data_IF_926718377597
#
_entry.id   IF_926718377597
#
_cell.length_a   1.000
_cell.length_b   1.000
_cell.length_c   1.000
_cell.angle_alpha   90.00
_cell.angle_beta   90.00
_cell.angle_gamma   90.00
#
_symmetry.space_group_name_H-M   'P 1'
#
loop_
_entity.id
_entity.type
_entity.pdbx_description
1 polymer ?
#
# COMPACT_ATOMS: atom_id res chain seq x y z
N UNK A 1 -0.60 -7.94 31.77
CA UNK A 1 -1.30 -8.50 31.14
C UNK A 1 -0.49 -9.37 30.15
N UNK A 2 -1.13 -10.19 29.64
CA UNK A 2 -0.60 -11.13 28.23
C UNK A 2 -1.15 -10.63 27.38
N UNK A 3 -0.27 -10.94 26.30
CA UNK A 3 -0.95 -10.34 24.58
C UNK A 3 -2.67 -10.77 24.25
N UNK A 4 -3.18 -11.52 24.48
CA UNK A 4 -4.62 -12.06 24.14
C UNK A 4 -5.48 -11.28 25.26
N UNK A 5 -5.33 -10.53 26.39
CA UNK A 5 -5.67 -10.01 27.65
C UNK A 5 -5.61 -8.49 27.00
N UNK A 6 -4.77 -7.96 26.51
CA UNK A 6 -4.28 -6.61 25.55
C UNK A 6 -5.25 -6.73 24.24
N UNK A 7 -5.38 -7.53 23.52
CA UNK A 7 -6.04 -7.53 22.26
C UNK A 7 -7.12 -7.83 22.42
N UNK A 8 -8.25 -8.27 23.65
CA UNK A 8 -9.53 -8.14 24.29
C UNK A 8 -9.56 -6.93 24.48
N UNK A 9 -9.33 -6.53 25.36
CA UNK A 9 -9.53 -4.93 25.24
C UNK A 9 -9.55 -3.58 24.31
N UNK A 10 -8.48 -3.82 23.32
CA UNK A 10 -8.24 -3.41 22.19
C UNK A 10 -9.35 -3.83 21.25
N UNK A 11 -9.75 -5.11 21.19
CA UNK A 11 -10.94 -5.18 20.85
C UNK A 11 -12.16 -4.36 20.81
N UNK A 12 -12.78 -4.30 22.06
CA UNK A 12 -13.79 -3.48 22.92
C UNK A 12 -13.66 -1.75 22.21
N UNK A 13 -12.29 -1.83 22.26
CA UNK A 13 -12.55 -0.33 21.95
C UNK A 13 -12.47 -0.01 20.17
N UNK A 14 -12.07 -1.12 19.40
CA UNK A 14 -12.21 -1.49 17.79
C UNK A 14 -13.70 -1.67 17.58
N UNK A 15 -14.26 -2.47 18.54
CA UNK A 15 -15.83 -2.97 18.04
C UNK A 15 -16.96 -1.66 18.73
N UNK A 16 -16.29 -0.69 19.54
CA UNK A 16 -16.80 0.66 19.60
C UNK A 16 -16.77 1.49 18.63
N UNK A 17 -16.13 1.78 17.90
CA UNK A 17 -15.59 2.31 16.71
C UNK A 17 -16.58 1.85 15.73
N UNK A 18 -16.14 0.44 15.12
CA UNK A 18 -17.27 0.03 14.27
C UNK A 18 -18.49 0.00 14.86
N UNK A 19 -19.01 -0.66 15.89
CA UNK A 19 -20.22 -0.61 16.60
C UNK A 19 -21.28 0.98 16.13
N UNK A 20 -20.22 2.06 16.00
CA UNK A 20 -20.59 3.49 15.95
C UNK A 20 -20.85 3.57 14.35
N UNK A 21 -20.18 2.99 13.12
CA UNK A 21 -20.43 2.80 11.99
C UNK A 21 -21.12 2.53 11.66
N UNK A 22 -21.67 1.13 12.29
CA UNK A 22 -22.87 0.66 11.78
C UNK A 22 -24.19 0.82 12.54
N UNK A 23 -24.23 1.69 13.66
CA UNK A 23 -25.68 2.32 14.04
C UNK A 23 -25.72 3.73 12.97
N UNK A 24 -24.42 4.09 12.57
CA UNK A 24 -25.26 4.87 11.48
C UNK A 24 -25.47 4.82 10.17
N UNK A 25 -25.13 3.03 9.59
CA UNK A 25 -25.23 2.54 8.30
C UNK A 25 -26.63 1.56 8.52
N UNK A 26 -27.42 1.75 9.78
CA UNK A 26 -28.48 0.58 10.23
C UNK A 26 -27.98 -0.76 10.01
N UNK A 27 -26.71 -1.05 9.99
CA UNK A 27 -26.34 -2.25 9.62
C UNK A 27 -25.98 -3.73 10.99
N UNK A 28 -26.71 -3.04 12.45
CA UNK A 28 -26.84 -3.72 13.44
C UNK A 28 -27.80 -4.82 13.47
N UNK A 29 -29.12 -4.15 13.03
CA UNK A 29 -29.93 -6.05 12.77
C UNK A 29 -29.45 -6.79 11.79
N UNK A 30 -28.55 -6.61 10.70
CA UNK A 30 -27.85 -7.31 10.08
C UNK A 30 -27.08 -8.15 10.91
N UNK A 31 -26.08 -8.19 11.77
CA UNK A 31 -25.25 -8.96 12.88
C UNK A 31 -26.11 -9.52 14.04
N UNK A 32 -27.38 -8.65 14.36
CA UNK A 32 -28.72 -9.77 15.12
C UNK A 32 -29.15 -10.53 14.62
N UNK A 33 -29.21 -10.59 13.32
CA UNK A 33 -29.83 -11.81 12.57
C UNK A 33 -28.88 -13.19 12.71
N UNK A 34 -27.80 -13.11 13.06
CA UNK A 34 -27.23 -14.34 13.40
C UNK A 34 -27.82 -15.17 14.77
N UNK A 35 -28.31 -14.57 15.54
CA UNK A 35 -29.27 -15.23 17.07
C UNK A 35 -30.53 -14.76 16.69
N UNK A 36 -30.83 -14.56 15.46
CA UNK A 36 -32.62 -14.61 14.83
C UNK A 36 -33.24 -13.72 15.79
N UNK A 37 -32.92 -12.60 15.66
CA UNK A 37 -33.33 -11.10 16.24
C UNK A 37 -33.20 -9.92 14.91
N UNK A 38 -33.97 -9.05 15.24
CA UNK A 38 -33.76 -7.71 14.42
C UNK A 38 -33.61 -6.75 15.49
N UNK A 39 -33.24 -6.80 16.97
CA UNK A 39 -32.77 -6.16 17.79
C UNK A 39 -31.56 -5.35 17.16
N UNK A 40 -31.34 -4.13 17.74
CA UNK A 40 -30.08 -3.32 17.32
C UNK A 40 -29.27 -3.08 18.38
N UNK A 41 -29.82 -3.46 19.54
CA UNK A 41 -29.22 -3.46 20.66
C UNK A 41 -28.56 -4.89 20.97
N UNK A 42 -29.33 -6.16 20.41
CA UNK A 42 -28.42 -7.41 20.21
C UNK A 42 -28.07 -7.35 19.26
N UNK A 43 -27.85 -7.08 17.75
CA UNK A 43 -26.45 -7.03 17.15
C UNK A 43 -25.37 -6.29 17.59
N UNK A 44 -25.37 -4.94 18.43
CA UNK A 44 -24.22 -4.59 18.94
C UNK A 44 -23.49 -5.32 19.82
N UNK A 45 -24.47 -5.70 20.99
CA UNK A 45 -23.55 -6.91 22.04
C UNK A 45 -23.28 -8.25 21.39
N UNK A 46 -23.61 -9.08 20.29
CA UNK A 46 -23.49 -9.25 19.74
C UNK A 46 -21.82 -9.35 18.71
N UNK A 47 -21.97 -8.26 18.47
CA UNK A 47 -20.82 -7.36 17.59
C UNK A 47 -19.34 -7.28 18.46
N UNK A 48 -20.17 -6.47 20.08
CA UNK A 48 -19.25 -6.59 20.83
C UNK A 48 -18.35 -7.41 21.19
N UNK A 49 -19.23 -8.90 21.46
CA UNK A 49 -18.65 -10.13 21.70
C UNK A 49 -17.58 -10.94 20.59
N UNK A 50 -17.85 -10.30 19.47
CA UNK A 50 -17.31 -11.35 18.36
C UNK A 50 -15.83 -10.07 18.40
N UNK A 51 -15.74 -8.79 18.68
CA UNK A 51 -14.93 -8.14 18.77
C UNK A 51 -13.37 -8.37 19.86
N UNK A 52 -14.18 -8.55 21.06
CA UNK A 52 -13.35 -9.34 22.20
C UNK A 52 -12.56 -10.42 21.62
N UNK A 53 -12.92 -11.65 21.21
CA UNK A 53 -12.88 -12.53 20.40
C UNK A 53 -11.55 -12.49 19.27
N UNK A 54 -11.91 -11.74 18.00
CA UNK A 54 -10.94 -11.40 17.08
C UNK A 54 -10.07 -10.15 17.58
N UNK A 55 -10.01 -9.11 18.40
CA UNK A 55 -8.79 -8.52 19.10
C UNK A 55 -8.00 -9.34 19.90
N UNK A 56 -8.47 -10.17 20.34
CA UNK A 56 -7.65 -11.00 21.46
C UNK A 56 -6.87 -12.06 20.24
N UNK A 57 -7.61 -12.57 19.50
CA UNK A 57 -6.17 -13.21 18.28
C UNK A 57 -5.39 -12.22 17.95
N UNK A 58 -6.07 -10.88 17.54
CA UNK A 58 -4.76 -9.57 17.00
C UNK A 58 -3.84 -9.67 17.97
N UNK A 59 -3.96 -9.53 19.34
CA UNK A 59 -2.75 -9.73 20.12
C UNK A 59 -1.90 -10.60 20.20
N UNK A 60 -2.81 -11.74 19.93
CA UNK A 60 -1.84 -13.53 19.85
C UNK A 60 -1.07 -13.25 18.88
N UNK A 61 -1.40 -12.69 17.28
CA UNK A 61 -0.98 -12.70 15.88
C UNK A 61 -0.11 -11.76 16.20
N UNK A 62 -0.19 -10.53 16.34
CA UNK A 62 0.81 -9.56 16.14
C UNK A 62 1.76 -9.59 17.71
N UNK A 63 1.75 -9.88 18.89
CA UNK A 63 2.82 -9.97 19.60
C UNK A 63 4.05 -9.39 19.97
N UNK A 64 5.04 -10.09 18.90
CA UNK A 64 6.12 -10.10 18.34
C UNK A 64 6.52 -8.54 17.02
N UNK A 65 5.38 -8.53 16.52
CA UNK A 65 4.87 -7.26 15.00
C UNK A 65 5.95 -6.36 15.43
N UNK A 66 6.10 -5.87 14.37
CA UNK A 66 6.44 -3.81 14.68
C UNK A 66 5.40 -3.69 13.48
N UNK A 67 5.48 -2.24 13.54
CA UNK A 67 4.76 -1.40 12.67
C UNK A 67 3.27 -2.03 12.84
N UNK A 68 1.97 -1.75 14.15
CA UNK A 68 1.19 -2.53 14.43
C UNK A 68 0.04 -1.74 13.58
N UNK A 69 -0.12 -0.59 13.03
CA UNK A 69 -1.21 -0.12 12.42
C UNK A 69 -1.07 -0.45 10.87
N UNK A 70 0.06 -1.10 10.23
CA UNK A 70 -0.23 -1.57 8.93
C UNK A 70 -1.01 -3.02 9.09
N UNK A 71 -0.61 -3.81 10.52
CA UNK A 71 -1.01 -5.12 10.52
C UNK A 71 -2.68 -5.45 11.02
N UNK A 72 -2.71 -3.76 11.75
CA UNK A 72 -4.25 -3.88 12.13
C UNK A 72 -5.25 -3.93 10.88
N UNK A 73 -4.64 -2.86 9.95
CA UNK A 73 -5.36 -2.43 8.72
C UNK A 73 -5.59 -4.11 7.56
N UNK A 74 -4.38 -4.74 7.29
CA UNK A 74 -4.37 -6.27 6.98
C UNK A 74 -5.47 -7.19 7.88
N UNK A 75 -5.61 -6.76 9.24
CA UNK A 75 -6.01 -7.68 9.58
C UNK A 75 -7.80 -7.33 9.58
N UNK A 76 -8.19 -6.14 9.79
CA UNK A 76 -9.30 -5.05 9.22
C UNK A 76 -9.68 -6.22 8.05
N UNK A 77 -9.16 -5.93 6.88
CA UNK A 77 -9.41 -6.08 5.57
C UNK A 77 -9.71 -7.50 5.70
N UNK A 78 -8.78 -8.53 6.20
CA UNK A 78 -9.12 -9.85 6.14
C UNK A 78 -10.32 -10.47 7.00
N UNK A 79 -10.68 -9.41 7.90
CA UNK A 79 -12.32 -9.77 8.66
C UNK A 79 -13.52 -9.56 7.84
N UNK A 80 -12.98 -8.21 6.71
CA UNK A 80 -14.45 -7.81 6.17
C UNK A 80 -14.62 -9.20 5.15
N UNK A 81 -13.51 -9.64 4.32
CA UNK A 81 -13.68 -10.83 3.75
C UNK A 81 -14.32 -12.40 4.44
N UNK A 82 -13.16 -12.58 5.59
CA UNK A 82 -13.80 -13.60 6.58
C UNK A 82 -15.48 -13.34 6.86
N UNK A 83 -15.45 -11.77 7.60
CA UNK A 83 -17.25 -11.85 8.58
C UNK A 83 -17.80 -11.50 7.56
N UNK A 84 -18.60 -11.25 6.79
CA UNK A 84 -19.40 -10.39 6.34
C UNK A 84 -19.54 -10.85 5.47
N UNK A 85 -18.72 -11.43 4.26
CA UNK A 85 -18.94 -12.29 3.42
C UNK A 85 -18.49 -13.55 3.11
N UNK A 86 -18.21 -14.01 3.95
CA UNK A 86 -17.90 -15.97 4.01
C UNK A 86 -18.61 -16.46 5.44
N UNK A 87 -18.47 -15.91 7.16
CA UNK A 87 -19.40 -16.58 8.13
C UNK A 87 -20.79 -15.65 8.18
N UNK A 88 -20.85 -14.32 7.55
CA UNK A 88 -22.32 -14.18 7.75
C UNK A 88 -23.38 -14.50 7.28
N UNK A 89 -22.94 -14.94 5.76
CA UNK A 89 -23.97 -16.34 5.07
C UNK A 89 -23.90 -17.22 5.87
N UNK A 90 -23.16 -18.15 6.30
CA UNK A 90 -22.46 -19.17 6.95
C UNK A 90 -23.95 -19.56 8.34
N UNK A 91 -23.74 -18.11 8.79
CA UNK A 91 -24.25 -18.37 10.11
C UNK A 91 -25.96 -18.42 9.84
N UNK A 92 -26.67 -17.30 8.60
CA UNK A 92 -27.71 -17.54 8.26
C UNK A 92 -28.27 -18.71 7.78
N UNK A 93 -27.75 -19.80 7.10
CA UNK A 93 -27.83 -20.73 6.47
C UNK A 93 -27.61 -20.57 5.14
N UNK A 94 -27.58 -18.89 4.45
CA UNK A 94 -27.66 -18.88 3.09
C UNK A 94 -26.33 -19.15 2.80
N UNK A 95 -26.01 -19.18 1.14
CA UNK A 95 -24.96 -19.87 0.04
C UNK A 95 -23.76 -18.70 0.16
N UNK A 96 -22.90 -19.01 0.68
CA UNK A 96 -21.63 -18.56 0.09
C UNK A 96 -21.23 -17.71 -0.76
N UNK A 97 -21.32 -16.31 -1.21
CA UNK A 97 -21.42 -16.02 -2.50
C UNK A 97 -19.87 -14.87 -2.43
N UNK A 98 -18.69 -15.48 -3.29
CA UNK A 98 -17.66 -15.02 -3.91
C UNK A 98 -17.58 -13.72 -4.81
N UNK A 99 -18.83 -13.08 -5.46
CA UNK A 99 -19.26 -12.64 -6.65
C UNK A 99 -18.80 -11.16 -6.28
N UNK A 100 -18.86 -10.11 -7.68
CA UNK A 100 -18.73 -8.91 -7.60
C UNK A 100 -20.05 -7.90 -6.74
N UNK A 101 -20.75 -8.05 -7.17
CA UNK A 101 -22.34 -7.85 -6.53
C UNK A 101 -22.38 -8.08 -4.76
N UNK A 102 -21.95 -8.72 -4.39
CA UNK A 102 -22.33 -9.58 -2.86
C UNK A 102 -21.14 -8.32 -1.92
N UNK A 103 -19.23 -8.42 -2.52
CA UNK A 103 -18.90 -7.83 -2.47
C UNK A 103 -18.89 -5.71 -2.65
N UNK A 104 -19.45 -5.35 -3.72
CA UNK A 104 -20.12 -3.83 -3.46
C UNK A 104 -21.07 -3.45 -2.59
N UNK A 105 -22.20 -4.62 -2.23
CA UNK A 105 -23.15 -4.51 -1.48
C UNK A 105 -22.37 -4.15 -0.06
N UNK A 106 -21.40 -4.80 0.17
CA UNK A 106 -20.79 -4.73 1.41
C UNK A 106 -19.64 -3.83 1.96
N UNK A 107 -19.59 -2.95 0.95
CA UNK A 107 -18.94 -1.59 0.32
C UNK A 107 -18.36 -0.98 1.95
N UNK A 108 -19.92 -0.77 2.46
CA UNK A 108 -19.79 0.23 3.69
C UNK A 108 -19.22 -0.45 4.98
N UNK A 109 -19.15 -1.90 5.23
CA UNK A 109 -18.60 -2.50 5.60
C UNK A 109 -17.46 -3.13 5.88
N UNK A 110 -16.59 -2.49 4.63
CA UNK A 110 -15.25 -2.26 4.46
C UNK A 110 -14.40 -1.48 5.05
N UNK A 111 -14.87 -0.23 5.00
CA UNK A 111 -14.69 0.99 5.73
C UNK A 111 -14.32 1.11 7.08
N UNK A 112 -16.05 0.06 7.26
CA UNK A 112 -16.01 -0.28 8.90
C UNK A 112 -14.80 -1.04 9.75
N UNK A 113 -14.41 -1.97 8.75
CA UNK A 113 -13.29 -3.25 9.09
C UNK A 113 -12.47 -2.32 9.24
N UNK A 114 -11.61 -1.77 8.27
CA UNK A 114 -10.78 -0.39 7.93
C UNK A 114 -9.97 -0.15 9.69
N UNK A 115 -11.32 0.90 10.12
CA UNK A 115 -11.12 1.16 11.06
C UNK A 115 -11.01 0.62 12.00
N UNK A 116 -11.94 -0.18 12.67
CA UNK A 116 -12.02 -1.74 13.62
C UNK A 116 -10.35 -2.09 13.61
N UNK A 117 -9.82 -2.48 12.93
CA UNK A 117 -8.36 -3.10 12.75
C UNK A 117 -7.54 -2.07 12.88
N UNK A 118 -7.57 -0.90 12.80
CA UNK A 118 -6.79 -0.04 12.82
C UNK A 118 -6.68 0.90 14.38
N UNK A 119 -8.13 0.77 14.90
CA UNK A 119 -8.26 0.83 16.36
C UNK A 119 -7.50 0.12 17.49
N UNK A 120 -7.94 -0.90 16.87
CA UNK A 120 -7.46 -2.20 17.37
C UNK A 120 -5.52 -2.17 17.47
N UNK A 121 -5.24 -1.90 16.82
CA UNK A 121 -3.52 -1.73 16.48
C UNK A 121 -3.12 -0.24 17.72
N UNK A 122 -3.94 0.81 17.32
CA UNK A 122 -3.42 1.67 18.09
C UNK A 122 -3.77 1.41 19.76
N UNK A 123 -5.15 1.09 20.18
CA UNK A 123 -5.09 0.28 21.27
C UNK A 123 -4.09 -0.60 21.69
N UNK A 124 -4.08 -1.34 21.26
CA UNK A 124 -2.87 -2.52 21.52
C UNK A 124 -1.63 -1.74 21.55
N UNK A 125 -1.04 -1.34 20.92
CA UNK A 125 0.35 -0.41 20.80
C UNK A 125 0.33 0.08 22.69
N UNK A 126 -0.51 1.09 22.23
CA UNK A 126 -0.79 1.69 23.76
C UNK A 126 -0.42 0.53 25.07
N UNK A 127 -1.41 -0.46 25.17
CA UNK A 127 -1.43 -0.95 26.16
C UNK A 127 -0.03 -2.19 26.38
N UNK A 128 0.72 -2.19 24.81
CA UNK A 128 2.37 -2.87 24.38
C UNK A 128 3.15 -1.85 25.99
N UNK A 129 2.85 -0.79 25.74
CA UNK A 129 3.92 0.30 26.13
C UNK A 129 4.59 0.63 24.92
N UNK A 130 4.27 0.32 23.68
CA UNK A 130 5.15 1.14 22.63
C UNK A 130 5.16 2.24 22.75
N UNK A 131 4.82 2.92 23.78
CA UNK A 131 4.73 4.61 23.65
C UNK A 131 5.60 5.28 22.57
N UNK A 132 5.25 5.86 22.07
CA UNK A 132 5.81 6.77 20.89
C UNK A 132 6.78 7.30 21.50
N UNK A 133 7.94 7.58 22.07
CA UNK A 133 8.58 8.18 23.36
C UNK A 133 9.52 9.77 21.84
N UNK A 134 9.10 10.74 22.87
CA UNK A 134 9.38 11.78 21.87
C UNK A 134 8.86 12.65 20.71
N UNK A 135 8.55 14.02 20.41
CA UNK A 135 8.29 14.66 19.54
C UNK A 135 8.97 15.04 18.40
N UNK A 136 9.16 14.51 17.33
CA UNK A 136 10.01 14.29 16.09
C UNK A 136 10.82 16.21 16.49
N UNK A 137 11.82 15.97 15.29
CA UNK A 137 12.57 17.36 15.49
C UNK A 137 11.95 17.65 14.61
N UNK A 138 11.86 19.44 14.45
CA UNK A 138 11.55 20.76 13.86
C UNK A 138 12.22 20.34 12.19
N UNK A 139 13.24 19.63 12.69
CA UNK A 139 13.58 19.65 10.97
C UNK A 139 13.29 18.60 9.90
N UNK A 140 12.57 17.49 10.67
CA UNK A 140 11.78 16.58 10.20
C UNK A 140 10.28 16.92 10.20
N UNK A 141 10.02 18.25 10.69
CA UNK A 141 8.44 18.56 9.96
C UNK A 141 8.60 19.67 9.35
N UNK A 142 9.57 20.34 8.63
CA UNK A 142 9.63 21.01 7.51
C UNK A 142 9.59 20.14 6.45
N UNK A 143 11.05 19.10 6.88
CA UNK A 143 11.02 18.35 5.75
C UNK A 143 9.56 17.39 5.26
N UNK A 144 8.89 17.06 6.32
CA UNK A 144 7.90 16.97 6.17
C UNK A 144 6.51 17.26 5.54
N UNK A 145 6.06 18.29 5.71
CA UNK A 145 5.69 19.33 5.81
C UNK A 145 5.77 19.98 4.03
N UNK A 146 6.99 20.32 3.60
CA UNK A 146 7.52 20.76 2.64
C UNK A 146 7.22 19.44 1.33
N UNK A 147 7.56 18.05 1.66
CA UNK A 147 7.70 17.13 0.85
C UNK A 147 5.96 16.53 0.56
N UNK A 148 4.85 17.22 1.57
CA UNK A 148 3.74 17.10 1.42
C UNK A 148 2.92 17.64 0.57
N UNK A 149 3.50 18.97 0.84
CA UNK A 149 3.07 19.84 -0.26
C UNK A 149 3.68 19.97 -1.61
N UNK A 150 4.60 19.50 -2.03
CA UNK A 150 5.09 19.46 -3.44
C UNK A 150 4.34 18.02 -3.68
N UNK A 151 4.00 17.23 -3.29
CA UNK A 151 3.48 15.79 -3.63
C UNK A 151 1.97 16.25 -3.94
N UNK A 152 1.35 17.31 -2.79
CA UNK A 152 0.04 17.68 -2.34
C UNK A 152 -0.29 18.31 -3.92
N UNK A 153 0.61 19.31 -4.49
CA UNK A 153 0.41 19.80 -5.52
C UNK A 153 0.60 18.64 -7.19
N UNK A 154 1.16 17.80 -6.85
CA UNK A 154 0.97 16.58 -8.06
C UNK A 154 0.58 15.44 -7.71
N UNK A 155 -0.64 15.88 -6.80
CA UNK A 155 -1.73 14.61 -6.97
C UNK A 155 -2.42 14.84 -7.49
N UNK A 156 -3.21 15.87 -8.28
CA UNK A 156 -4.44 16.41 -9.31
C UNK A 156 -5.43 16.71 -7.58
N UNK A 157 -5.49 16.40 -6.64
CA UNK A 157 -6.77 16.47 -5.45
C UNK A 157 -6.62 18.12 -5.19
N UNK A 158 -7.76 18.62 -5.36
CA UNK A 158 -8.31 20.07 -5.39
C UNK A 158 -7.20 20.77 -4.51
N UNK A 159 -7.78 20.48 -3.30
CA UNK A 159 -6.96 21.62 -1.99
C UNK A 159 -5.98 20.96 -1.70
N UNK A 160 -4.93 19.74 -2.89
CA UNK A 160 -3.86 18.82 -2.85
C UNK A 160 -3.12 19.35 -1.61
N UNK A 161 -2.53 20.51 -1.91
CA UNK A 161 -1.38 21.64 -1.23
C UNK A 161 -1.45 21.72 0.43
N UNK A 162 -2.90 21.83 1.18
CA UNK A 162 -3.09 22.02 2.34
C UNK A 162 -3.28 19.99 3.15
N UNK A 163 -4.23 19.61 2.04
CA UNK A 163 -3.91 17.82 1.92
C UNK A 163 -2.35 17.25 2.31
N UNK A 164 -1.85 17.54 1.78
CA UNK A 164 -0.29 17.32 1.80
C UNK A 164 0.15 17.58 2.51
N UNK A 165 0.16 19.14 2.84
CA UNK A 165 0.50 19.91 4.18
C UNK A 165 0.61 18.69 5.56
N UNK A 166 -0.63 18.49 5.55
CA UNK A 166 -0.91 17.74 6.80
C UNK A 166 -0.49 16.19 6.80
N UNK A 167 -0.74 16.12 5.69
CA UNK A 167 -0.44 14.40 5.81
C UNK A 167 1.31 14.47 5.76
N UNK A 168 2.22 15.27 4.93
CA UNK A 168 3.62 15.65 5.25
C UNK A 168 4.29 15.95 6.76
N UNK A 169 3.27 16.89 7.52
CA UNK A 169 3.88 16.97 8.90
C UNK A 169 3.40 15.63 9.78
N UNK A 170 2.38 14.78 9.56
CA UNK A 170 1.77 13.77 10.18
C UNK A 170 2.85 12.30 9.70
N UNK A 171 3.21 12.17 8.40
CA UNK A 171 4.44 11.06 8.37
C UNK A 171 5.37 11.00 9.00
N UNK A 172 6.58 11.91 9.53
CA UNK A 172 7.18 12.09 10.71
C UNK A 172 7.07 11.16 11.70
N UNK A 173 5.94 11.73 12.29
CA UNK A 173 5.15 11.02 13.80
C UNK A 173 4.84 8.92 13.36
N UNK A 174 4.42 8.78 12.68
CA UNK A 174 4.05 7.67 12.36
C UNK A 174 5.32 6.95 11.52
N UNK A 175 6.23 7.25 11.10
CA UNK A 175 7.49 6.76 10.17
C UNK A 175 8.66 7.50 10.59
N UNK A 176 9.43 7.60 11.68
CA UNK A 176 10.74 8.27 12.27
C UNK A 176 11.53 7.47 11.74
N UNK A 177 11.81 5.94 11.56
CA UNK A 177 12.98 4.96 11.46
C UNK A 177 13.23 5.28 10.02
N UNK A 178 14.46 5.59 9.70
CA UNK A 178 15.31 5.57 8.92
C UNK A 178 15.00 4.25 7.90
N UNK A 179 14.50 4.09 6.24
CA UNK A 179 13.88 3.56 5.64
C UNK A 179 14.75 3.78 4.10
N UNK A 180 14.68 2.67 3.49
CA UNK A 180 15.48 2.89 1.91
C UNK A 180 13.83 3.37 1.00
N UNK A 181 14.46 4.36 0.12
CA UNK A 181 13.22 4.94 -0.64
C UNK A 181 12.61 3.94 -1.05
N UNK A 182 12.72 2.51 -1.98
CA UNK A 182 11.24 1.68 -1.85
C UNK A 182 10.45 1.46 -1.03
N UNK A 183 11.47 0.72 0.33
CA UNK A 183 10.25 0.35 0.84
C UNK A 183 9.11 1.84 1.31
N UNK A 184 10.15 2.49 1.83
CA UNK A 184 9.45 3.64 1.73
C UNK A 184 8.34 4.78 0.71
N UNK A 185 8.47 3.80 -0.37
CA UNK A 185 6.96 4.59 -1.56
C UNK A 185 6.25 3.51 -1.33
N UNK A 186 6.21 2.60 -1.00
CA UNK A 186 5.22 1.68 -1.04
C UNK A 186 4.58 2.26 0.20
N UNK A 187 4.86 1.63 1.39
CA UNK A 187 4.31 2.61 2.81
C UNK A 187 3.93 3.83 2.76
N UNK A 188 4.16 4.90 1.31
CA UNK A 188 4.04 6.05 1.47
C UNK A 188 2.11 5.74 1.08
N UNK A 189 2.43 4.90 -0.33
CA UNK A 189 1.38 4.29 -0.89
C UNK A 189 0.24 4.21 -0.24
N UNK A 190 0.41 3.07 0.88
CA UNK A 190 -0.56 3.10 1.61
C UNK A 190 -1.00 3.87 2.84
N UNK A 191 0.13 4.97 3.16
CA UNK A 191 -0.19 5.63 3.88
C UNK A 191 -1.53 7.03 3.08
N UNK A 192 -1.11 7.00 1.85
CA UNK A 192 -1.62 7.58 0.88
C UNK A 192 -3.44 7.10 0.57
N UNK A 193 -3.10 5.79 1.10
CA UNK A 193 -4.59 4.85 0.90
C UNK A 193 -5.20 5.29 2.47
N UNK A 194 -4.68 5.00 3.47
CA UNK A 194 -5.18 6.09 4.92
C UNK A 194 -5.88 7.06 5.03
N UNK A 195 -5.21 8.06 4.35
CA UNK A 195 -5.72 8.93 4.00
C UNK A 195 -6.73 9.22 3.15
N UNK A 196 -7.05 9.07 1.99
CA UNK A 196 -8.33 8.54 1.47
C UNK A 196 -9.38 7.78 2.55
N UNK A 197 -9.29 6.69 2.99
CA UNK A 197 -10.44 6.61 4.24
C UNK A 197 -10.44 7.53 5.06
N UNK A 198 -9.67 7.61 5.78
CA UNK A 198 -9.62 8.50 6.79
C UNK A 198 -10.44 9.97 7.17
N UNK A 199 -9.90 10.79 5.86
CA UNK A 199 -9.92 12.56 5.43
C UNK A 199 -10.77 12.11 4.26
N UNK A 200 -10.64 11.94 2.98
CA UNK A 200 -11.32 11.81 2.12
C UNK A 200 -12.94 11.12 2.28
N UNK A 201 -13.08 9.82 2.70
CA UNK A 201 -14.39 9.47 2.96
C UNK A 201 -14.54 9.83 4.28
N UNK A 202 -13.87 10.29 5.55
CA UNK A 202 -14.69 10.48 6.52
C UNK A 202 -14.66 11.55 7.08
N UNK A 203 -13.35 12.19 7.11
CA UNK A 203 -13.49 13.80 7.99
C UNK A 203 -13.94 14.80 7.28
N UNK A 204 -13.21 14.50 5.54
CA UNK A 204 -13.76 15.65 4.29
C UNK A 204 -15.38 16.24 4.84
N UNK A 205 -16.26 14.67 4.63
CA UNK A 205 -17.61 14.94 4.26
C UNK A 205 -18.11 15.41 5.73
N UNK A 206 -17.50 15.07 6.95
CA UNK A 206 -17.87 15.49 8.06
C UNK A 206 -17.83 17.31 8.35
N UNK A 207 -16.82 17.56 8.38
CA UNK A 207 -16.09 18.93 7.99
C UNK A 207 -16.98 20.00 7.29
N UNK A 208 -17.69 19.10 6.08
CA UNK A 208 -18.56 20.21 5.23
C UNK A 208 -20.20 19.85 5.52
N UNK A 209 -20.49 19.25 6.78
CA UNK A 209 -21.84 18.61 6.88
C UNK A 209 -22.77 18.01 5.93
N UNK A 210 -21.50 17.40 5.20
CA UNK A 210 -21.85 16.36 3.92
C UNK A 210 -22.52 14.43 4.56
N UNK A 211 -23.36 14.36 4.41
CA UNK A 211 -24.21 12.60 4.53
C UNK A 211 -22.77 11.82 3.69
N UNK A 212 -21.86 11.10 4.89
CA UNK A 212 -21.17 9.99 5.04
C UNK A 212 -21.71 9.27 3.80
N UNK A 213 -21.24 8.62 2.57
CA UNK A 213 -21.86 7.60 1.65
C UNK A 213 -20.50 6.70 1.51
N UNK A 214 -20.12 5.74 2.52
CA UNK A 214 -19.41 4.98 2.22
C UNK A 214 -20.03 3.41 1.29
N UNK A 215 -21.33 3.80 0.73
CA UNK A 215 -22.29 2.69 -0.04
C UNK A 215 -21.39 3.47 -1.81
N UNK A 216 -20.96 4.71 -1.71
CA UNK A 216 -20.27 5.45 -3.05
C UNK A 216 -19.17 6.05 -3.09
N UNK A 217 -17.90 5.58 -2.59
CA UNK A 217 -16.96 6.37 -2.30
C UNK A 217 -16.49 6.77 -3.77
N UNK A 218 -16.03 8.38 -3.28
CA UNK A 218 -15.18 9.32 -4.43
C UNK A 218 -13.89 8.31 -5.01
N UNK A 219 -13.66 7.53 -5.75
CA UNK A 219 -12.75 6.16 -6.24
C UNK A 219 -12.00 7.40 -6.67
N UNK A 220 -12.61 8.30 -7.94
CA UNK A 220 -11.88 9.06 -8.36
C UNK A 220 -10.69 9.94 -7.71
N UNK A 221 -11.24 10.23 -6.36
CA UNK A 221 -9.28 10.52 -5.82
C UNK A 221 -8.63 9.50 -5.28
N UNK A 222 -8.66 8.22 -5.44
CA UNK A 222 -8.01 7.31 -4.97
C UNK A 222 -6.26 7.14 -5.34
N UNK A 223 -6.82 7.22 -6.90
CA UNK A 223 -5.27 6.80 -7.25
C UNK A 223 -4.19 8.63 -6.95
N UNK A 224 -5.10 9.73 -6.26
CA UNK A 224 -4.64 10.88 -6.09
C UNK A 224 -3.65 10.97 -4.75
N UNK A 225 -4.87 10.35 -4.04
CA UNK A 225 -3.99 10.23 -2.33
C UNK A 225 -2.88 8.83 -2.69
N UNK A 226 -2.93 7.79 -3.51
CA UNK A 226 -2.24 7.22 -3.62
C UNK A 226 -0.79 7.41 -3.76
N UNK A 227 -1.03 8.19 -4.72
CA UNK A 227 0.40 9.20 -5.53
C UNK A 227 0.96 10.39 -4.26
N UNK A 228 -0.03 10.97 -3.45
CA UNK A 228 0.40 12.26 -2.52
C UNK A 228 1.25 10.83 -1.24
N UNK A 229 0.72 10.14 -0.98
CA UNK A 229 1.28 9.44 0.05
C UNK A 229 2.77 8.94 -0.33
N UNK A 230 2.73 8.07 -1.77
CA UNK A 230 4.25 7.77 -2.19
C UNK A 230 5.26 8.30 -2.48
N UNK A 231 4.36 9.40 -3.16
CA UNK A 231 5.61 10.62 -3.11
C UNK A 231 6.23 11.71 -2.50
N UNK A 232 5.32 11.97 -1.03
CA UNK A 232 5.62 12.60 0.18
C UNK A 232 6.66 11.63 1.08
N UNK A 233 6.72 10.00 0.80
CA UNK A 233 7.22 9.28 1.60
C UNK A 233 8.77 9.58 0.87
N UNK A 234 9.02 9.77 -0.56
CA UNK A 234 9.86 9.51 -1.62
C UNK A 234 11.15 10.94 -1.19
N UNK A 235 10.41 12.05 -1.29
CA UNK A 235 10.29 13.61 -1.11
C UNK A 235 11.11 13.71 -0.05
N UNK A 236 10.54 12.82 1.31
CA UNK A 236 10.84 12.90 2.20
C UNK A 236 12.39 12.20 2.33
N UNK A 237 12.21 10.91 2.03
CA UNK A 237 13.79 10.41 2.19
C UNK A 237 14.73 11.07 1.55
N UNK A 238 14.64 11.26 0.12
CA UNK A 238 15.53 12.36 -0.49
C UNK A 238 16.15 13.52 -0.14
N UNK A 239 14.75 14.63 0.69
CA UNK A 239 15.38 15.68 1.03
C UNK A 239 16.27 15.73 2.10
N UNK A 240 15.90 14.31 3.31
CA UNK A 240 16.71 14.11 4.37
C UNK A 240 17.67 13.47 3.90
N UNK A 241 18.04 12.55 2.95
CA UNK A 241 19.41 12.20 2.43
C UNK A 241 20.23 13.48 1.82
N UNK A 242 19.90 14.47 1.25
CA UNK A 242 20.16 15.65 0.82
C UNK A 242 21.10 16.69 2.00
N UNK A 243 20.07 16.72 2.90
CA UNK A 243 20.31 17.72 4.03
C UNK A 243 21.52 16.83 4.57
N UNK A 244 21.21 15.64 4.96
CA UNK A 244 22.70 15.07 5.53
C UNK A 244 23.77 15.37 4.66
N UNK A 245 23.97 15.45 3.45
CA UNK A 245 25.14 15.23 2.17
C UNK A 245 25.74 16.58 2.58
N UNK A 246 24.72 17.76 2.97
CA UNK A 246 25.22 19.22 2.86
C UNK A 246 25.44 19.45 4.34
N UNK A 247 25.20 19.05 5.51
CA UNK A 247 25.48 19.79 6.72
C UNK A 247 25.51 18.62 7.82
N UNK A 248 25.99 17.25 7.52
CA UNK A 248 26.53 16.49 8.61
C UNK A 248 27.89 16.11 7.91
N UNK A 249 29.10 16.44 8.18
CA UNK A 249 30.29 15.91 8.30
C UNK A 249 29.99 14.48 9.31
N UNK A 250 29.89 13.58 8.75
CA UNK A 250 29.65 12.29 9.26
C UNK A 250 31.55 11.77 8.74
N UNK A 251 32.14 11.63 9.38
CA UNK A 251 33.69 11.26 9.08
C UNK A 251 33.30 9.57 9.43
N UNK A 252 32.50 8.91 9.60
CA UNK A 252 32.23 7.78 9.66
C UNK A 252 31.58 6.94 8.49
N UNK A 253 31.21 8.15 7.46
CA UNK A 253 30.82 7.82 6.12
C UNK A 253 31.98 7.39 5.38
N UNK A 254 32.58 6.54 5.88
CA UNK A 254 33.25 5.75 4.42
C UNK A 254 32.21 4.83 4.01
N UNK A 255 32.30 5.11 2.51
CA UNK A 255 31.34 4.46 1.75
C UNK A 255 32.23 3.14 1.58
N UNK A 256 31.92 1.73 2.37
CA UNK A 256 32.01 0.38 2.45
C UNK A 256 32.67 0.15 1.17
N UNK A 257 32.02 0.54 0.22
CA UNK A 257 32.01 0.37 -1.41
C UNK A 257 31.95 1.74 -2.44
N UNK A 258 33.44 1.01 -2.89
CA UNK A 258 34.12 1.77 -3.95
C UNK A 258 32.69 2.18 -4.88
N UNK A 259 32.39 3.82 -5.16
CA UNK A 259 31.91 3.94 -6.73
C UNK A 259 32.17 3.23 -7.64
N UNK A 260 31.11 2.85 -8.18
CA UNK A 260 31.42 2.57 -9.70
C UNK A 260 31.41 0.94 -10.61
N UNK A 261 31.16 0.05 -9.61
CA UNK A 261 31.35 -1.09 -10.74
C UNK A 261 29.96 -1.67 -10.04
N UNK A 262 29.36 -2.14 -8.65
CA UNK A 262 28.06 -2.57 -7.96
C UNK A 262 27.27 -1.68 -8.24
N UNK A 263 26.91 -0.33 -8.83
CA UNK A 263 25.84 0.53 -9.03
C UNK A 263 25.50 -0.27 -10.29
N UNK A 264 26.36 0.51 -11.23
CA UNK A 264 25.80 -0.30 -12.57
C UNK A 264 25.59 -1.48 -12.78
N UNK A 265 25.97 -2.30 -12.32
CA UNK A 265 25.82 -3.72 -12.16
C UNK A 265 24.28 -3.87 -11.71
N UNK A 266 23.94 -3.11 -10.32
CA UNK A 266 22.58 -3.50 -10.10
C UNK A 266 21.57 -2.51 -11.20
N UNK A 267 22.24 -1.39 -11.57
CA UNK A 267 20.99 -0.63 -12.82
C UNK A 267 20.71 -1.86 -13.94
N UNK A 268 22.24 -2.59 -13.88
CA UNK A 268 21.94 -3.78 -15.40
C UNK A 268 21.12 -4.80 -14.82
N UNK A 269 21.01 -5.45 -13.94
CA UNK A 269 20.41 -6.21 -13.49
C UNK A 269 18.77 -5.95 -13.21
N UNK A 270 18.81 -4.91 -12.95
CA UNK A 270 17.46 -4.03 -13.25
C UNK A 270 16.48 -3.80 -14.56
N UNK A 271 17.55 -3.33 -15.72
CA UNK A 271 17.28 -3.28 -16.65
C UNK A 271 17.17 -4.38 -17.44
N UNK A 272 17.62 -5.35 -17.23
CA UNK A 272 17.01 -6.82 -17.88
C UNK A 272 15.84 -7.24 -16.89
N UNK A 273 15.82 -7.26 -15.36
CA UNK A 273 14.29 -7.98 -15.27
C UNK A 273 13.65 -6.68 -15.62
N UNK A 274 13.98 -6.00 -15.66
CA UNK A 274 12.58 -4.79 -16.66
C UNK A 274 12.43 -5.58 -17.91
N UNK A 275 13.19 -5.79 -18.77
CA UNK A 275 12.76 -6.69 -20.11
C UNK A 275 12.19 -7.71 -19.81
N UNK A 276 12.49 -8.75 -19.07
CA UNK A 276 11.58 -9.79 -18.82
C UNK A 276 10.61 -9.58 -18.38
N UNK A 277 10.06 -8.38 -17.51
CA UNK A 277 8.87 -8.16 -17.17
C UNK A 277 8.05 -7.83 -18.48
N UNK A 278 8.98 -6.78 -19.02
CA UNK A 278 8.54 -6.06 -19.86
C UNK A 278 7.75 -6.87 -21.05
N UNK A 279 8.80 -7.87 -21.38
CA UNK A 279 8.06 -8.79 -22.32
C UNK A 279 6.62 -9.54 -21.96
N UNK A 280 6.80 -9.85 -20.36
CA UNK A 280 5.29 -10.71 -20.16
C UNK A 280 4.47 -9.68 -19.69
N UNK A 281 4.36 -8.41 -19.85
CA UNK A 281 3.41 -7.88 -20.27
C UNK A 281 2.95 -7.14 -21.61
N UNK A 282 4.15 -7.26 -22.54
CA UNK A 282 3.72 -7.24 -23.71
C UNK A 282 3.01 -8.33 -24.66
N UNK A 283 2.48 -9.49 -23.83
CA UNK A 283 1.33 -10.39 -23.86
C UNK A 283 0.30 -9.64 -23.59
N UNK A 284 -0.01 -8.98 -22.48
CA UNK A 284 -1.62 -8.34 -22.31
C UNK A 284 -1.61 -7.33 -23.16
N UNK A 285 -0.56 -6.59 -23.87
CA UNK A 285 -0.98 -5.44 -24.60
C UNK A 285 -1.25 -5.94 -25.93
N UNK A 286 -0.57 -7.17 -26.49
CA UNK A 286 -1.24 -7.42 -27.34
C UNK A 286 -3.02 -7.98 -27.78
N UNK A 287 -3.06 -8.77 -26.40
CA UNK A 287 -4.55 -9.22 -26.00
C UNK A 287 -5.29 -7.63 -26.43
N UNK A 288 -4.78 -6.97 -25.52
CA UNK A 288 -5.71 -5.71 -25.82
C UNK A 288 -5.74 -4.90 -26.89
N UNK A 289 -4.84 -5.36 -27.39
CA UNK A 289 -4.31 -4.15 -28.17
C UNK A 289 -3.79 -2.57 -28.03
N UNK A 290 -3.52 -2.29 -27.63
CA UNK A 290 -2.71 -0.80 -26.78
C UNK A 290 -0.95 -0.98 -27.19
N UNK A 291 -0.87 -1.46 -28.31
CA UNK A 291 0.37 -0.93 -28.75
C UNK A 291 0.79 -0.01 -29.65
N UNK A 292 -0.55 0.30 -30.41
CA UNK A 292 -0.19 1.84 -31.41
C UNK A 292 -0.66 2.67 -30.29
N UNK A 293 -1.23 2.39 -29.39
CA UNK A 293 -1.26 3.78 -27.99
C UNK A 293 -0.22 3.97 -27.22
N UNK A 294 0.79 3.42 -27.54
CA UNK A 294 1.87 3.43 -26.38
C UNK A 294 3.28 3.79 -27.97
N UNK A 295 2.76 3.60 -29.40
CA UNK A 295 3.67 3.84 -30.16
C UNK A 295 3.33 5.85 -30.10
N UNK A 296 2.37 5.92 -30.43
CA UNK A 296 1.44 7.71 -30.01
C UNK A 296 2.13 8.72 -29.35
N UNK A 297 3.33 7.84 -28.11
CA UNK A 297 3.87 9.10 -27.21
C UNK A 297 5.24 9.67 -28.22
N UNK A 298 5.87 8.79 -29.00
CA UNK A 298 6.56 9.57 -30.20
C UNK A 298 5.87 9.49 -31.74
N UNK A 299 4.85 9.95 -31.58
CA UNK A 299 4.13 10.25 -32.62
C UNK A 299 3.70 9.35 -33.74
N UNK A 300 3.90 7.97 -33.47
CA UNK A 300 3.51 6.64 -34.63
C UNK A 300 2.46 5.98 -34.40
N UNK A 301 2.01 5.48 -34.86
CA UNK A 301 0.82 4.28 -34.85
C UNK A 301 1.12 2.84 -35.17
N UNK A 302 2.46 2.35 -35.50
CA UNK A 302 2.86 1.47 -35.67
C UNK A 302 3.09 0.77 -34.49
N UNK A 303 2.32 -0.51 -35.00
CA UNK A 303 2.44 -1.58 -33.21
C UNK A 303 3.66 -2.23 -32.94
N UNK A 304 4.61 -2.55 -33.52
CA UNK A 304 5.91 -2.68 -33.54
C UNK A 304 6.71 -1.28 -32.85
N UNK A 305 6.56 -0.03 -33.28
CA UNK A 305 7.38 0.73 -32.70
C UNK A 305 6.76 0.67 -31.01
N UNK A 306 5.31 0.96 -31.24
CA UNK A 306 5.03 0.83 -29.83
C UNK A 306 5.29 -0.48 -28.40
N UNK A 307 5.91 -1.45 -28.87
CA UNK A 307 6.47 -2.57 -29.06
C UNK A 307 7.94 -1.88 -28.15
N UNK A 308 8.70 -1.26 -29.20
CA UNK A 308 9.81 -0.72 -28.86
C UNK A 308 9.90 -0.19 -27.76
N UNK A 309 9.09 1.15 -27.86
CA UNK A 309 8.90 2.12 -27.24
C UNK A 309 8.33 1.72 -25.69
N UNK A 310 8.04 0.59 -25.44
CA UNK A 310 7.37 -0.19 -24.40
C UNK A 310 8.61 -1.11 -23.62
N UNK A 311 9.46 -1.17 -24.12
CA UNK A 311 10.77 -2.38 -23.97
C UNK A 311 11.68 -1.38 -23.31
N UNK A 312 11.96 0.35 -23.88
CA UNK A 312 12.74 1.29 -23.39
C UNK A 312 12.51 1.42 -22.55
N UNK A 313 10.64 1.62 -21.99
CA UNK A 313 10.02 2.20 -20.93
C UNK A 313 10.40 1.28 -19.96
N UNK A 314 10.34 -0.36 -20.18
CA UNK A 314 10.55 -1.25 -18.98
C UNK A 314 11.96 -1.92 -19.02
N UNK A 315 13.07 -1.06 -19.36
CA UNK A 315 14.23 -1.39 -18.87
C UNK A 315 14.18 0.03 -17.76
N UNK A 316 14.05 1.39 -18.44
CA UNK A 316 14.20 2.60 -17.19
C UNK A 316 13.30 2.67 -16.39
N UNK A 317 12.43 1.52 -16.15
CA UNK A 317 11.48 0.99 -14.88
C UNK A 317 12.36 0.21 -14.05
N UNK A 318 12.94 -0.56 -14.77
CA UNK A 318 13.66 -1.66 -14.02
C UNK A 318 14.60 -1.44 -13.48
N UNK A 319 15.27 -0.19 -14.13
CA UNK A 319 16.77 0.54 -13.83
C UNK A 319 16.30 1.29 -12.55
N UNK A 320 15.05 1.82 -12.50
CA UNK A 320 14.66 2.42 -11.31
C UNK A 320 14.25 1.66 -10.27
N UNK A 321 13.73 0.52 -10.32
CA UNK A 321 13.65 -0.81 -8.98
C UNK A 321 14.79 -0.92 -8.60
N UNK A 322 15.88 -1.12 -9.30
CA UNK A 322 17.26 -1.74 -9.02
C UNK A 322 17.56 -0.57 -7.86
N UNK A 323 17.48 0.41 -8.50
CA UNK A 323 17.88 2.10 -7.44
C UNK A 323 17.07 2.19 -6.33
N UNK A 324 15.73 2.00 -6.22
CA UNK A 324 14.50 1.72 -5.25
C UNK A 324 14.86 0.89 -3.88
N UNK A 325 14.87 -0.14 -4.62
CA UNK A 325 14.71 -1.41 -3.65
C UNK A 325 15.82 -2.55 -3.79
N UNK A 326 17.13 -2.32 -3.93
CA UNK A 326 18.06 -2.68 -3.80
C UNK A 326 18.92 -3.27 -2.47
N UNK A 327 18.96 -4.67 -2.32
CA UNK A 327 19.09 -5.05 -1.06
C UNK A 327 17.86 -5.57 0.08
N UNK A 328 16.71 -5.48 -0.74
CA UNK A 328 15.12 -5.29 0.50
C UNK A 328 14.72 -7.00 -0.45
N UNK A 329 15.00 -7.90 -1.06
CA UNK A 329 14.78 -9.32 -1.68
C UNK A 329 15.90 -10.42 -0.88
N UNK A 330 15.05 -10.35 -0.04
CA UNK A 330 15.62 -12.13 0.84
C UNK A 330 15.72 -13.22 0.48
N UNK A 331 14.42 -13.32 -0.28
CA UNK A 331 13.99 -14.44 -1.12
C UNK A 331 13.15 -13.93 -2.08
N UNK A 332 12.88 -14.88 -2.99
CA UNK A 332 11.73 -14.93 -4.01
C UNK A 332 10.24 -14.07 -3.82
N UNK A 333 9.85 -14.74 -2.22
CA UNK A 333 8.54 -13.78 -2.01
C UNK A 333 8.77 -12.70 -1.74
N UNK A 334 9.97 -12.29 -1.38
CA UNK A 334 10.07 -10.63 -0.95
C UNK A 334 10.42 -9.98 -1.95
N UNK A 335 11.33 -10.65 -3.20
CA UNK A 335 11.30 -10.08 -4.42
C UNK A 335 9.83 -9.75 -5.14
N UNK A 336 9.19 -10.81 -5.07
CA UNK A 336 8.03 -10.90 -5.89
C UNK A 336 7.09 -9.68 -5.04
N UNK A 337 6.92 -9.66 -3.78
CA UNK A 337 6.44 -8.77 -2.60
C UNK A 337 6.26 -7.26 -3.32
N UNK A 338 7.83 -6.64 -3.04
CA UNK A 338 8.05 -6.03 -3.29
C UNK A 338 7.91 -5.16 -5.14
N UNK A 339 8.05 -5.98 -6.00
CA UNK A 339 7.79 -5.97 -7.36
C UNK A 339 6.49 -5.88 -7.94
N UNK A 340 5.34 -6.63 -7.10
CA UNK A 340 3.86 -6.27 -7.00
C UNK A 340 3.61 -4.79 -6.35
N UNK A 341 3.88 -4.37 -5.32
CA UNK A 341 4.03 -3.31 -5.00
C UNK A 341 4.49 -1.99 -5.96
N UNK A 342 5.26 -2.37 -6.25
CA UNK A 342 6.32 -1.53 -7.67
C UNK A 342 5.60 -1.39 -9.18
N UNK A 343 5.19 -2.49 -9.41
CA UNK A 343 3.94 -2.68 -10.44
C UNK A 343 2.68 -1.60 -10.22
N UNK A 344 1.90 -1.70 -9.32
CA UNK A 344 0.70 -1.49 -8.92
C UNK A 344 1.05 0.11 -8.81
N UNK A 345 2.24 0.62 -8.06
CA UNK A 345 2.71 2.20 -8.35
C UNK A 345 2.75 2.53 -9.37
N UNK A 346 3.13 1.83 -10.43
CA UNK A 346 3.61 2.29 -11.51
C UNK A 346 1.66 2.32 -12.96
N UNK A 347 1.14 1.20 -12.45
CA UNK A 347 0.05 1.22 -12.97
C UNK A 347 -0.76 2.91 -12.80
N UNK A 348 -0.40 3.34 -11.50
CA UNK A 348 -1.09 4.45 -11.00
C UNK A 348 -0.68 5.93 -12.07
N UNK A 349 0.92 5.67 -11.59
CA UNK A 349 2.05 7.02 -11.82
C UNK A 349 1.92 7.10 -13.71
N UNK A 350 2.40 5.37 -13.96
CA UNK A 350 2.33 5.43 -15.42
C UNK A 350 1.07 5.42 -16.82
N UNK A 351 0.50 4.49 -16.35
CA UNK A 351 -0.63 3.71 -17.41
C UNK A 351 -1.78 5.00 -16.81
N UNK A 352 -2.32 5.54 -15.36
CA UNK A 352 -3.14 6.55 -15.22
C UNK A 352 -3.14 7.85 -15.15
N UNK A 353 -1.37 8.70 -15.02
CA UNK A 353 -0.97 9.29 -14.96
C UNK A 353 -0.23 9.73 -15.83
N UNK A 354 0.87 9.66 -16.47
CA UNK A 354 2.03 9.95 -17.23
C UNK A 354 1.94 9.41 -18.62
N UNK A 355 1.02 8.42 -19.29
CA UNK A 355 0.32 7.87 -20.23
C UNK A 355 -0.14 9.01 -20.96
N UNK A 356 -1.26 9.31 -20.31
CA UNK A 356 -2.12 10.54 -20.91
C UNK A 356 -1.44 11.82 -21.02
N UNK A 357 -0.71 12.05 -19.86
CA UNK A 357 0.19 13.16 -20.57
C UNK A 357 1.05 13.20 -21.80
N UNK A 358 2.00 12.02 -21.92
CA UNK A 358 2.71 11.64 -22.60
C UNK A 358 1.60 11.89 -24.40
N UNK A 359 0.32 11.57 -24.21
CA UNK A 359 -0.32 11.36 -25.34
C UNK A 359 -1.15 12.71 -25.54
N UNK A 360 -1.31 13.65 -24.77
CA UNK A 360 -2.18 14.76 -24.70
C UNK A 360 -3.36 14.52 -24.71
N UNK A 361 -3.51 13.56 -24.00
CA UNK A 361 -4.82 13.50 -23.14
C UNK A 361 -4.95 13.64 -21.92
N UNK A 362 -6.13 14.34 -21.61
CA UNK A 362 -6.10 14.68 -20.13
C UNK A 362 -6.24 13.78 -19.00
N UNK A 363 -5.74 13.79 -18.19
CA UNK A 363 -5.63 12.96 -16.75
C UNK A 363 -7.33 12.61 -16.18
N UNK A 364 -7.76 11.36 -16.15
CA UNK A 364 -8.95 10.95 -15.87
C UNK A 364 -8.85 9.80 -15.07
N UNK A 365 -9.45 9.59 -13.69
CA UNK A 365 -9.39 9.20 -12.69
C UNK A 365 -10.67 8.53 -12.59
N UNK A 366 -11.75 9.01 -13.21
CA UNK A 366 -12.95 8.83 -12.96
C UNK A 366 -13.57 7.03 -12.78
N UNK A 367 -14.19 6.22 -12.64
CA UNK A 367 -15.10 5.25 -12.89
C UNK A 367 -14.75 4.40 -14.11
N UNK A 368 -14.78 5.27 -15.10
CA UNK A 368 -14.80 4.84 -16.50
C UNK A 368 -13.59 4.51 -16.87
N UNK A 369 -12.68 5.31 -16.45
CA UNK A 369 -11.25 5.37 -16.93
C UNK A 369 -10.57 4.18 -16.08
N UNK A 370 -10.70 4.23 -14.90
CA UNK A 370 -10.35 3.02 -13.71
C UNK A 370 -10.68 1.57 -13.85
N UNK A 371 -12.11 1.51 -14.70
CA UNK A 371 -12.36 0.38 -15.31
C UNK A 371 -11.86 0.02 -16.80
N UNK A 372 -11.61 1.27 -17.69
CA UNK A 372 -10.83 0.95 -18.76
C UNK A 372 -9.97 0.71 -18.57
N UNK A 373 -8.57 0.80 -17.79
CA UNK A 373 -7.49 0.83 -17.19
C UNK A 373 -7.26 -0.48 -16.28
N UNK A 374 -8.42 -1.20 -15.74
CA UNK A 374 -8.19 -2.57 -15.75
C UNK A 374 -7.70 -3.55 -15.93
N UNK A 375 -7.77 -4.12 -17.16
CA UNK A 375 -7.08 -4.96 -18.02
C UNK A 375 -5.51 -4.37 -17.94
N UNK A 376 -5.12 -3.15 -17.87
CA UNK A 376 -3.24 -2.87 -17.87
C UNK A 376 -2.84 -3.44 -16.10
N UNK A 377 -3.50 -2.64 -15.15
CA UNK A 377 -3.38 -3.51 -14.11
C UNK A 377 -3.22 -4.74 -13.62
N UNK A 378 -3.20 -4.99 -14.20
CA UNK A 378 -3.28 -7.11 -14.45
C UNK A 378 -1.96 -7.16 -15.44
N UNK A 379 -1.24 -6.64 -16.27
CA UNK A 379 -0.03 -6.26 -16.55
C UNK A 379 1.43 -6.28 -16.00
N UNK A 380 0.60 -4.86 -14.72
CA UNK A 380 1.54 -4.01 -14.67
C UNK A 380 1.93 -4.98 -13.26
N UNK A 381 1.36 -5.29 -12.46
CA UNK A 381 0.88 -6.65 -11.31
C UNK A 381 1.59 -7.76 -11.86
N UNK A 382 1.83 -8.26 -13.32
CA UNK A 382 2.33 -9.11 -13.70
C UNK A 382 3.73 -8.94 -13.79
N UNK A 383 4.04 -7.69 -14.97
CA UNK A 383 4.95 -7.18 -14.77
C UNK A 383 5.98 -6.87 -13.77
N UNK A 384 5.86 -6.42 -12.76
CA UNK A 384 6.26 -6.02 -11.08
C UNK A 384 6.97 -7.15 -10.80
N UNK A 385 6.14 -8.14 -10.28
CA UNK A 385 6.29 -9.91 -10.20
C UNK A 385 7.44 -10.30 -10.52
N UNK A 386 7.55 -10.56 -11.88
CA UNK A 386 8.39 -10.91 -12.82
C UNK A 386 9.49 -10.23 -12.82
N UNK A 387 10.00 -8.69 -12.83
CA UNK A 387 10.57 -7.68 -12.21
C UNK A 387 11.80 -7.94 -11.03
N UNK A 388 10.86 -8.41 -9.77
CA UNK A 388 11.26 -8.67 -8.86
C UNK A 388 11.99 -9.88 -8.44
N UNK A 389 11.23 -10.91 -8.90
CA UNK A 389 11.99 -12.08 -9.06
C UNK A 389 12.64 -12.08 -9.65
N UNK A 390 12.83 -11.87 -10.80
CA UNK A 390 14.22 -12.26 -11.79
C UNK A 390 15.20 -10.85 -11.14
N UNK A 391 14.90 -9.81 -10.42
CA UNK A 391 16.54 -9.28 -9.88
C UNK A 391 16.82 -9.60 -8.80
N UNK A 392 16.05 -10.64 -7.96
CA UNK A 392 16.71 -10.95 -6.93
C UNK A 392 17.35 -12.24 -7.42
N UNK A 393 16.92 -13.13 -8.76
CA UNK A 393 17.43 -14.21 -8.99
C UNK A 393 18.95 -13.39 -9.55
N UNK A 394 19.50 -12.62 -10.28
CA UNK A 394 20.50 -11.91 -10.32
C UNK A 394 21.06 -11.82 -9.78
N UNK A 395 21.24 -10.95 -8.68
CA UNK A 395 21.13 -10.15 -7.50
C UNK A 395 22.15 -12.07 -6.42
N UNK A 396 21.17 -12.36 -6.04
CA UNK A 396 21.36 -13.74 -5.51
C UNK A 396 22.05 -14.98 -5.84
N UNK A 397 22.51 -14.30 -7.37
CA UNK A 397 23.77 -15.33 -8.00
C UNK A 397 25.03 -14.63 -7.72
N UNK A 398 25.37 -13.33 -7.53
CA UNK A 398 26.46 -12.65 -7.34
C UNK A 398 26.89 -12.32 -5.55
N UNK A 399 27.67 -12.88 -5.09
CA UNK A 399 28.22 -13.01 -3.76
C UNK A 399 29.77 -11.67 -4.02
N UNK A 400 29.47 -10.92 -3.52
CA UNK A 400 30.97 -10.20 -2.90
C UNK A 400 31.92 -11.05 -3.20
N UNK A 401 33.02 -10.26 -3.25
CA UNK A 401 34.63 -11.69 -3.01
C UNK A 401 35.03 -11.46 -2.15
N UNK A 402 34.85 -10.46 -1.12
CA UNK A 402 35.06 -10.38 0.02
C UNK A 402 34.32 -10.95 1.11
N UNK A 403 32.86 -11.47 0.84
CA UNK A 403 32.15 -12.35 1.43
C UNK A 403 31.94 -13.72 1.16
N UNK A 404 32.51 -14.60 2.34
CA UNK A 404 32.20 -15.58 2.44
C UNK A 404 30.72 -16.04 2.15
N UNK A 405 30.72 -17.70 1.26
CA UNK A 405 29.42 -17.51 1.10
C UNK A 405 28.35 -17.95 2.66
N UNK A 406 29.28 -18.64 3.68
CA UNK A 406 28.07 -18.40 4.76
C UNK A 406 27.78 -17.16 5.44
N UNK A 407 29.00 -16.22 5.15
CA UNK A 407 28.14 -14.62 6.01
C UNK A 407 27.06 -14.36 5.26
N UNK A 408 27.20 -14.16 3.65
CA UNK A 408 26.14 -13.65 2.55
C UNK A 408 24.92 -14.12 2.90
N UNK A 409 25.13 -15.72 3.14
CA UNK A 409 23.55 -16.39 3.99
C UNK A 409 23.38 -16.15 5.11
N UNK A 410 23.89 -15.66 5.85
CA UNK A 410 23.99 -15.82 7.34
C UNK A 410 23.31 -13.88 7.24
N UNK A 411 23.51 -13.22 6.72
CA UNK A 411 22.77 -11.69 6.51
C UNK A 411 21.75 -12.09 6.01
N UNK A 412 21.11 -12.99 5.02
CA UNK A 412 20.11 -12.71 4.13
C UNK A 412 19.16 -13.37 5.21
N UNK A 413 19.53 -14.84 6.21
CA UNK A 413 18.56 -15.16 7.29
C UNK A 413 18.10 -14.26 8.18
N UNK A 414 19.34 -13.26 8.51
CA UNK A 414 19.22 -12.32 9.44
C UNK A 414 17.58 -11.10 9.08
N UNK A 415 18.18 -10.69 7.63
CA UNK A 415 17.03 -9.91 6.63
C UNK A 415 15.51 -10.27 6.42
N UNK A 416 15.81 -11.67 6.56
CA UNK A 416 14.26 -12.37 5.87
C UNK A 416 13.33 -12.20 7.33
N UNK A 417 14.17 -12.87 8.27
CA UNK A 417 13.68 -12.31 9.99
C UNK A 417 13.65 -11.33 10.22
N UNK A 418 13.98 -10.14 9.98
CA UNK A 418 13.54 -8.59 10.27
C UNK A 418 12.34 -8.40 9.42
N UNK A 419 12.51 -8.99 8.21
CA UNK A 419 11.63 -8.31 7.16
C UNK A 419 9.85 -9.09 7.62
N UNK A 420 10.10 -10.70 8.15
CA UNK A 420 9.19 -10.88 8.40
C UNK A 420 8.39 -10.24 9.48
N UNK A 421 9.14 -9.54 10.79
CA UNK A 421 8.50 -9.02 11.98
C UNK A 421 8.70 -7.59 11.65
N UNK A 422 8.75 -7.01 10.51
CA UNK A 422 8.71 -5.79 10.09
C UNK A 422 6.88 -5.93 9.32
N UNK A 423 6.65 -4.72 8.81
CA UNK A 423 5.53 -4.65 7.70
C UNK A 423 5.65 -4.55 6.80
N UNK A 424 6.44 -5.18 5.86
CA UNK A 424 6.66 -5.89 4.48
C UNK A 424 5.51 -6.49 4.19
N UNK A 425 5.42 -7.90 4.70
CA UNK A 425 4.11 -8.84 4.52
C UNK A 425 3.14 -7.95 4.80
N UNK A 426 2.64 -7.26 5.48
CA UNK A 426 1.77 -6.32 5.66
C UNK A 426 1.45 -5.48 4.68
N UNK A 427 2.95 -4.68 4.15
CA UNK A 427 2.45 -3.63 3.09
C UNK A 427 2.37 -4.09 1.76
N UNK A 428 2.77 -5.61 1.59
CA UNK A 428 3.30 -6.35 -0.26
C UNK A 428 0.91 -6.33 -0.13
N UNK A 429 0.65 -7.60 1.01
CA UNK A 429 -0.93 -8.19 1.15
C UNK A 429 -1.74 -7.12 0.77
N UNK A 430 -1.48 -5.83 1.78
CA UNK A 430 -2.08 -4.56 1.86
C UNK A 430 -2.59 -3.80 0.63
N UNK A 431 -1.66 -4.10 -0.15
CA UNK A 431 -1.05 -3.33 -2.15
C UNK A 431 -1.80 -3.98 -2.58
N UNK A 432 -1.59 -5.66 -3.15
CA UNK A 432 -2.38 -6.53 -3.79
C UNK A 432 -4.19 -6.28 -3.15
N UNK A 433 -4.19 -6.06 -2.10
CA UNK A 433 -5.48 -5.94 -1.74
C UNK A 433 -6.21 -4.81 -2.18
N UNK A 434 -5.80 -3.59 -2.18
CA UNK A 434 -6.26 -2.34 -2.50
C UNK A 434 -5.86 -2.40 -4.20
N UNK A 435 -5.36 -3.21 -4.93
CA UNK A 435 -5.45 -3.27 -6.14
C UNK A 435 -6.80 -4.54 -7.06
N UNK A 436 -6.92 -5.17 -5.60
CA UNK A 436 -8.37 -6.07 -5.65
C UNK A 436 -9.49 -5.59 -5.54
N UNK A 437 -9.32 -4.37 -4.86
CA UNK A 437 -10.12 -3.81 -4.43
C UNK A 437 -11.15 -2.37 -5.63
N UNK A 438 -10.00 -2.48 -6.79
CA UNK A 438 -10.57 -1.57 -7.67
C UNK A 438 -11.85 -1.71 -8.21
N UNK A 439 -11.93 -3.01 -8.63
CA UNK A 439 -13.42 -3.35 -9.47
C UNK A 439 -14.75 -3.20 -8.35
N UNK A 440 -14.33 -3.64 -6.93
CA UNK A 440 -15.55 -3.83 -6.07
C UNK A 440 -15.43 -1.53 -5.70
N UNK A 441 -15.12 -1.21 -5.43
CA UNK A 441 -14.84 0.51 -5.72
C UNK A 441 -15.89 1.09 -6.86
N UNK A 442 -15.48 0.66 -7.99
CA UNK A 442 -16.28 1.05 -9.25
C UNK A 442 -17.75 0.44 -9.08
N UNK A 443 -18.88 1.39 -9.78
CA UNK A 443 -20.02 1.27 -9.38
C UNK A 443 -20.53 0.03 -10.45
#
# INVERSE_FOLDING_TARGET
MNAAARGAIAGVAGGLVFGVSMAVYGMLPTVASIVRTDSAVVGFAVHMVFAVIIGAGFGLIVSRQRELVLWGLLYGAFWWFLGPLTLLPLFRGEPVSWDLSSARALLPSLIGHLCYGMAVALVYMVLRGDQPSTRPPATALVRGGLAGVIAGMLSHLGWGWLIGLAAGLLYPYLFRDRENTGPALVRGAVYGFLWWVLFGLTAEPLLLNVKLDWARPPVDQLPGYLLLGGLTAVLYTWLGSVARGLFVDDVRMFPVESPGARGFRAVGYGAVAGLVGGALFTVVMVVVGVLPLVASMVGSSEPVVGLIVHLVISQIIGASYAVLFRRQSFDAVSGIGWGLCYGFFWWILGNLTLLPVFTGSPVRWDPAALAAGFPSLAGHLAYGAALGAVYYWLESRTNPWWMTRNAAEQARVQGRRQQSLGSAPALWTLTVFIALTVPVLIP
#
